data_IF_280734405254
#
_entry.id   IF_280734405254
#
_cell.length_a   1.000
_cell.length_b   1.000
_cell.length_c   1.000
_cell.angle_alpha   90.00
_cell.angle_beta   90.00
_cell.angle_gamma   90.00
#
_symmetry.space_group_name_H-M   'P 1'
#
loop_
_entity.id
_entity.type
_entity.pdbx_description
1 polymer ?
#
# COMPACT_ATOMS: atom_id res chain seq x y z
N UNK A 1 -46.77 -11.47 -6.76
CA UNK A 1 -45.90 -9.76 -5.95
C UNK A 1 -44.03 -10.72 -6.66
N UNK A 2 -43.89 -9.99 -7.25
CA UNK A 2 -42.15 -10.73 -8.07
C UNK A 2 -41.76 -9.71 -6.98
N UNK A 3 -40.12 -10.31 -6.50
CA UNK A 3 -39.21 -10.09 -5.94
C UNK A 3 -37.99 -10.00 -6.90
N UNK A 4 -37.88 -9.32 -7.17
CA UNK A 4 -36.55 -8.94 -8.37
C UNK A 4 -35.75 -9.29 -7.40
N UNK A 5 -35.33 -10.33 -7.91
CA UNK A 5 -33.40 -10.60 -7.66
C UNK A 5 -32.81 -9.69 -8.29
N UNK A 6 -32.03 -9.04 -7.95
CA UNK A 6 -30.78 -8.19 -8.25
C UNK A 6 -29.55 -8.84 -7.89
N UNK A 7 -29.24 -9.47 -8.89
CA UNK A 7 -28.15 -10.81 -8.67
C UNK A 7 -27.51 -9.31 -9.74
N UNK A 8 -26.04 -8.89 -9.20
CA UNK A 8 -24.86 -8.09 -9.78
C UNK A 8 -23.97 -9.36 -10.12
N UNK A 9 -24.30 -9.53 -11.16
CA UNK A 9 -23.30 -10.13 -11.58
C UNK A 9 -21.80 -9.75 -12.19
N UNK A 10 -21.25 -10.16 -11.02
CA UNK A 10 -19.33 -10.04 -11.16
C UNK A 10 -18.94 -11.32 -12.01
N UNK A 11 -19.40 -10.16 -13.95
CA UNK A 11 -19.40 -10.93 -14.99
C UNK A 11 -17.10 -10.55 -14.84
N UNK A 12 -16.73 -11.76 -14.87
CA UNK A 12 -15.46 -11.75 -15.51
C UNK A 12 -15.91 -11.40 -17.03
N UNK A 13 -15.87 -10.15 -17.14
CA UNK A 13 -15.45 -9.08 -18.18
C UNK A 13 -14.42 -9.54 -18.60
N UNK A 14 -14.20 -10.55 -19.58
CA UNK A 14 -13.54 -10.42 -21.23
C UNK A 14 -13.23 -9.31 -21.62
N UNK A 15 -12.12 -8.60 -21.87
CA UNK A 15 -11.79 -7.43 -22.62
C UNK A 15 -12.60 -6.89 -23.42
N UNK A 16 -13.91 -6.84 -23.44
CA UNK A 16 -14.62 -6.14 -24.76
C UNK A 16 -14.14 -5.25 -25.94
N UNK A 17 -13.85 -5.86 -26.91
CA UNK A 17 -12.98 -5.20 -27.91
C UNK A 17 -13.66 -3.66 -27.66
N UNK A 18 -12.84 -2.29 -27.37
CA UNK A 18 -13.08 -1.51 -26.72
C UNK A 18 -12.06 -0.58 -26.42
N UNK A 19 -12.10 0.67 -26.98
CA UNK A 19 -11.21 1.95 -26.98
C UNK A 19 -10.39 1.88 -25.40
N UNK A 20 -9.33 2.90 -26.08
CA UNK A 20 -8.26 3.13 -24.61
C UNK A 20 -9.24 3.65 -23.45
N UNK A 21 -9.64 4.65 -24.04
CA UNK A 21 -10.39 5.33 -23.08
C UNK A 21 -11.77 4.71 -22.18
N UNK A 22 -11.97 3.26 -22.50
CA UNK A 22 -12.86 2.16 -22.09
C UNK A 22 -11.94 1.21 -21.00
N UNK A 23 -10.77 1.14 -21.46
CA UNK A 23 -10.31 0.01 -20.64
C UNK A 23 -9.56 1.25 -18.77
N UNK A 24 -8.98 2.05 -19.50
CA UNK A 24 -9.06 2.85 -18.09
C UNK A 24 -10.13 3.96 -17.29
N UNK A 25 -11.32 3.82 -18.19
CA UNK A 25 -12.86 3.95 -16.98
C UNK A 25 -12.41 2.78 -16.32
N UNK A 26 -12.68 1.32 -16.98
CA UNK A 26 -12.90 -0.06 -16.20
C UNK A 26 -11.90 -0.26 -14.98
N UNK A 27 -10.21 0.35 -15.37
CA UNK A 27 -8.96 0.34 -13.95
C UNK A 27 -10.16 1.39 -13.31
N UNK A 28 -10.30 2.46 -13.39
CA UNK A 28 -10.31 3.49 -12.69
C UNK A 28 -11.33 3.11 -11.62
N UNK A 29 -12.47 2.61 -11.93
CA UNK A 29 -13.86 2.12 -11.20
C UNK A 29 -13.07 0.53 -10.26
N UNK A 30 -12.58 -0.11 -10.89
CA UNK A 30 -11.70 -1.30 -9.95
C UNK A 30 -11.17 -1.00 -8.84
N UNK A 31 -10.09 0.23 -9.15
CA UNK A 31 -9.58 0.59 -8.51
C UNK A 31 -10.05 1.47 -6.99
N UNK A 32 -11.09 2.48 -7.98
CA UNK A 32 -11.56 3.05 -6.88
C UNK A 32 -12.67 2.56 -5.83
N UNK A 33 -13.14 1.21 -6.59
CA UNK A 33 -13.83 0.46 -5.69
C UNK A 33 -13.10 -0.18 -4.48
N UNK A 34 -12.17 -1.16 -4.83
CA UNK A 34 -11.30 -1.97 -3.96
C UNK A 34 -10.89 -0.64 -2.91
N UNK A 35 -10.05 0.34 -3.31
CA UNK A 35 -9.86 1.51 -2.32
C UNK A 35 -10.97 1.36 -1.12
N UNK A 36 -11.87 2.03 -1.71
CA UNK A 36 -13.61 2.09 -0.79
C UNK A 36 -13.55 1.10 -0.10
N UNK A 37 -13.65 -0.41 -0.16
CA UNK A 37 -13.77 -1.63 0.41
C UNK A 37 -12.97 -1.71 1.28
N UNK A 38 -11.27 -1.57 0.93
CA UNK A 38 -10.44 -1.45 1.71
C UNK A 38 -10.13 -0.70 3.00
N UNK A 39 -10.81 0.92 2.92
CA UNK A 39 -10.93 1.43 3.51
C UNK A 39 -12.38 1.70 4.88
N UNK A 40 -13.28 1.27 4.06
CA UNK A 40 -14.51 0.62 5.08
C UNK A 40 -14.04 -0.60 5.92
N UNK A 41 -13.45 -1.34 5.48
CA UNK A 41 -12.29 -2.51 5.97
C UNK A 41 -11.70 -2.14 7.15
N UNK A 42 -10.66 -1.25 7.12
CA UNK A 42 -10.05 -0.49 8.41
C UNK A 42 -11.24 0.38 9.48
N UNK A 43 -12.25 1.35 9.02
CA UNK A 43 -13.39 2.17 9.55
C UNK A 43 -14.06 0.69 9.90
N UNK A 44 -14.32 -0.58 10.23
CA UNK A 44 -15.06 -1.62 10.78
C UNK A 44 -14.33 -1.96 11.90
N UNK A 45 -12.67 -1.74 12.05
CA UNK A 45 -11.97 -2.09 13.17
C UNK A 45 -11.80 -1.31 13.90
N UNK A 46 -12.24 0.25 13.60
CA UNK A 46 -12.04 1.44 14.58
C UNK A 46 -12.76 1.51 15.51
N UNK A 47 -12.30 1.41 16.82
CA UNK A 47 -13.35 1.66 18.15
C UNK A 47 -14.75 2.69 17.66
N UNK A 48 -15.79 2.06 18.43
CA UNK A 48 -17.34 3.60 18.37
C UNK A 48 -17.53 2.85 16.90
N UNK A 49 -16.99 2.19 15.53
CA UNK A 49 -17.55 1.97 14.35
C UNK A 49 -17.86 0.36 14.57
N UNK A 50 -16.74 -0.26 15.06
CA UNK A 50 -17.39 -2.18 15.16
C UNK A 50 -18.22 -2.56 15.02
N UNK A 51 -19.53 -1.25 15.37
CA UNK A 51 -20.68 -2.59 15.88
C UNK A 51 -21.46 -1.94 14.39
N UNK A 52 -21.38 -0.84 13.63
CA UNK A 52 -22.04 -0.57 12.65
C UNK A 52 -21.61 -1.35 11.58
N UNK A 53 -22.83 -1.67 10.35
CA UNK A 53 -22.81 -2.52 9.70
C UNK A 53 -21.93 -2.30 8.39
N UNK A 54 -21.35 -2.73 7.56
CA UNK A 54 -20.77 -2.02 5.96
C UNK A 54 -21.50 -1.01 5.30
N UNK A 55 -22.52 -1.29 5.04
CA UNK A 55 -23.76 -0.91 4.19
C UNK A 55 -24.23 0.66 5.46
N UNK A 56 -24.22 0.49 6.65
CA UNK A 56 -24.30 2.12 7.38
C UNK A 56 -22.97 2.35 7.12
N UNK A 57 -21.40 1.90 7.43
CA UNK A 57 -20.43 2.62 7.24
C UNK A 57 -20.01 3.47 6.22
N UNK A 58 -21.12 3.17 4.92
CA UNK A 58 -20.51 3.52 3.61
C UNK A 58 -21.58 4.81 3.55
N UNK A 59 -22.66 4.91 4.10
CA UNK A 59 -23.67 6.22 4.41
C UNK A 59 -23.77 6.58 5.44
N UNK A 60 -22.62 6.81 6.56
CA UNK A 60 -22.63 7.58 7.41
C UNK A 60 -21.69 8.92 7.38
N UNK A 61 -22.13 10.15 7.88
CA UNK A 61 -21.73 11.67 7.29
C UNK A 61 -20.93 11.86 7.71
N UNK A 62 -20.07 11.46 9.00
CA UNK A 62 -18.92 11.70 9.53
C UNK A 62 -17.84 11.13 8.06
N UNK A 63 -18.08 9.75 7.48
CA UNK A 63 -17.17 9.33 6.77
C UNK A 63 -17.42 9.99 5.21
N UNK A 64 -18.71 10.25 4.81
CA UNK A 64 -18.70 11.27 3.33
C UNK A 64 -18.15 12.62 3.43
N UNK A 65 -18.51 13.30 4.67
CA UNK A 65 -17.81 14.33 4.91
C UNK A 65 -16.37 14.53 5.22
N UNK A 66 -16.22 13.75 5.66
CA UNK A 66 -14.50 14.07 6.11
C UNK A 66 -13.68 13.80 4.41
N UNK A 67 -13.12 15.28 4.31
CA UNK A 67 -11.74 15.20 3.39
C UNK A 67 -10.91 14.32 3.72
N UNK A 68 -10.30 13.66 4.72
CA UNK A 68 -9.28 12.88 5.30
C UNK A 68 -9.96 11.53 4.65
N UNK A 69 -11.14 10.96 5.00
CA UNK A 69 -11.38 9.84 3.90
C UNK A 69 -11.25 9.71 2.74
N UNK A 70 -11.72 10.63 2.05
CA UNK A 70 -11.65 10.90 0.56
C UNK A 70 -10.05 10.79 -0.33
N UNK A 71 -9.47 11.29 0.85
CA UNK A 71 -7.87 11.59 0.75
C UNK A 71 -7.53 10.29 0.88
N UNK A 72 -7.67 9.82 1.99
CA UNK A 72 -6.97 8.30 2.07
C UNK A 72 -7.78 7.17 0.89
N UNK A 73 -8.90 7.24 0.53
CA UNK A 73 -9.26 5.99 -0.88
C UNK A 73 -8.51 6.68 -1.72
N UNK A 74 -8.55 8.00 -2.15
CA UNK A 74 -7.51 8.53 -3.49
C UNK A 74 -6.10 7.92 -3.44
N UNK A 75 -5.48 7.99 -2.29
CA UNK A 75 -4.03 7.09 -2.06
C UNK A 75 -3.77 5.97 -2.16
N UNK A 76 -4.76 5.41 -1.53
CA UNK A 76 -4.93 3.80 -1.83
C UNK A 76 -5.22 3.48 -3.32
N UNK A 77 -6.26 4.37 -3.70
CA UNK A 77 -6.48 4.13 -5.40
C UNK A 77 -4.85 4.61 -6.23
N UNK A 78 -4.42 5.33 -5.86
CA UNK A 78 -3.33 5.77 -6.83
C UNK A 78 -2.19 4.49 -6.50
N UNK A 79 -2.17 3.78 -5.49
CA UNK A 79 -1.26 3.02 -4.88
C UNK A 79 -1.68 1.34 -5.57
N UNK A 80 -2.79 1.21 -5.38
CA UNK A 80 -3.18 -0.11 -5.95
C UNK A 80 -2.69 0.39 -7.66
N UNK A 81 -3.26 0.96 -8.27
CA UNK A 81 -3.25 1.53 -9.66
C UNK A 81 -1.36 1.29 -9.83
N UNK A 82 -0.50 2.12 -9.29
CA UNK A 82 0.69 1.75 -9.21
C UNK A 82 0.97 0.26 -9.45
N UNK A 83 0.97 -0.50 -7.71
CA UNK A 83 1.16 -1.54 -7.92
C UNK A 83 0.63 -2.76 -8.72
N UNK A 84 -0.42 -2.49 -9.42
CA UNK A 84 -1.55 -3.38 -10.10
C UNK A 84 -1.14 -3.44 -11.69
N UNK A 85 -0.25 -1.96 -12.02
CA UNK A 85 0.62 -1.84 -13.41
C UNK A 85 1.82 -2.61 -12.84
N UNK A 86 3.07 -2.77 -12.14
CA UNK A 86 3.88 -3.13 -11.93
C UNK A 86 3.94 -4.74 -12.06
N UNK A 87 2.69 -5.23 -11.07
CA UNK A 87 2.50 -6.54 -11.19
C UNK A 87 1.92 -7.02 -12.42
N UNK A 88 1.03 -6.10 -13.28
CA UNK A 88 1.02 -6.16 -14.58
C UNK A 88 1.81 -6.80 -15.22
N UNK A 89 3.41 -5.87 -15.39
CA UNK A 89 4.26 -6.39 -15.95
C UNK A 89 4.47 -8.05 -15.92
N UNK A 90 4.57 -8.29 -14.77
CA UNK A 90 4.85 -9.87 -14.43
C UNK A 90 3.98 -10.52 -14.78
N UNK A 91 2.80 -10.25 -15.51
CA UNK A 91 1.66 -11.34 -15.27
C UNK A 91 0.74 -11.60 -14.47
N UNK A 92 1.02 -10.67 -13.21
CA UNK A 92 0.22 -10.78 -11.96
C UNK A 92 -0.50 -9.84 -11.80
N UNK A 93 -0.87 -9.47 -13.04
CA UNK A 93 -2.50 -7.94 -12.60
C UNK A 93 -3.70 -8.73 -12.27
N UNK A 94 -3.69 -9.30 -12.80
CA UNK A 94 -5.40 -10.14 -13.00
C UNK A 94 -5.21 -11.47 -11.91
N UNK A 95 -6.55 -11.71 -11.71
CA UNK A 95 -6.79 -13.52 -10.62
C UNK A 95 -5.60 -13.91 -11.21
N UNK A 96 -4.97 -14.42 -9.67
CA UNK A 96 -3.90 -15.28 -10.04
C UNK A 96 -4.05 -16.71 -10.55
N UNK A 97 -4.99 -17.03 -9.79
CA UNK A 97 -5.92 -18.51 -10.24
C UNK A 97 -7.60 -18.09 -10.56
N UNK A 98 -8.13 -18.96 -11.18
CA UNK A 98 -9.57 -19.02 -11.40
C UNK A 98 -10.82 -19.65 -10.18
N UNK A 99 -10.17 -20.25 -9.00
CA UNK A 99 -10.40 -20.46 -7.62
C UNK A 99 -9.65 -19.82 -6.76
N UNK A 100 -9.34 -18.93 -7.11
CA UNK A 100 -8.77 -17.66 -5.76
C UNK A 100 -10.20 -17.68 -5.10
N UNK A 101 -9.83 -17.89 -3.75
CA UNK A 101 -10.14 -17.46 -2.62
C UNK A 101 -10.64 -15.94 -2.14
N UNK A 102 -11.60 -15.58 -1.21
CA UNK A 102 -11.58 -13.96 -1.15
C UNK A 102 -10.30 -13.63 -0.17
N UNK A 103 -10.41 -14.16 1.03
CA UNK A 103 -8.81 -13.83 1.33
C UNK A 103 -7.74 -13.43 0.37
N UNK A 104 -7.93 -14.36 -0.54
CA UNK A 104 -6.44 -14.38 -1.36
C UNK A 104 -6.52 -13.29 -2.20
N UNK A 105 -7.71 -12.84 -2.56
CA UNK A 105 -7.49 -11.72 -3.58
C UNK A 105 -7.74 -10.74 -2.43
N UNK A 106 -8.15 -10.48 -1.78
CA UNK A 106 -7.73 -9.53 0.03
C UNK A 106 -6.42 -8.68 -0.32
N UNK A 107 -5.68 -10.43 0.45
CA UNK A 107 -4.03 -10.32 0.32
C UNK A 107 -3.59 -9.76 -0.87
N UNK A 108 -3.68 -10.53 -2.10
CA UNK A 108 -3.55 -9.78 -3.84
C UNK A 108 -3.71 -8.56 -3.98
N UNK A 109 -5.00 -7.52 -3.80
CA UNK A 109 -5.57 -6.30 -3.93
C UNK A 109 -4.95 -5.37 -2.95
N UNK A 110 -5.55 -5.82 -1.77
CA UNK A 110 -5.41 -4.64 -0.73
C UNK A 110 -4.22 -4.92 0.00
N UNK A 111 -3.16 -5.80 0.10
CA UNK A 111 -1.69 -5.89 0.68
C UNK A 111 -0.84 -5.88 -0.65
N UNK A 112 -0.66 -6.79 -1.15
CA UNK A 112 0.42 -6.67 -2.82
C UNK A 112 0.80 -5.67 -3.60
N UNK A 113 -0.87 -5.15 -4.33
CA UNK A 113 -1.09 -4.21 -4.80
C UNK A 113 -0.79 -2.65 -4.44
N UNK A 114 -1.36 -2.65 -3.27
CA UNK A 114 -1.62 -1.22 -2.51
C UNK A 114 -0.28 -1.11 -1.58
N UNK A 115 0.70 -2.42 -1.79
CA UNK A 115 2.01 -1.75 -0.90
C UNK A 115 2.76 -1.37 -1.89
N UNK A 116 3.02 -2.52 -2.31
CA UNK A 116 4.38 -2.69 -3.75
C UNK A 116 4.01 -1.32 -4.36
N UNK A 117 2.31 -0.61 -5.14
CA UNK A 117 2.36 0.57 -5.40
C UNK A 117 2.82 1.73 -4.84
N UNK A 118 2.74 1.43 -3.36
CA UNK A 118 3.63 2.43 -2.37
C UNK A 118 4.67 2.76 -2.60
N UNK A 119 5.65 1.71 -3.04
CA UNK A 119 6.62 1.29 -3.17
C UNK A 119 7.24 1.39 -4.39
N UNK A 120 6.42 1.55 -5.60
CA UNK A 120 6.85 2.06 -6.50
C UNK A 120 6.79 3.60 -6.74
N UNK A 121 5.57 3.81 -6.11
CA UNK A 121 6.01 5.76 -5.77
C UNK A 121 7.34 6.23 -5.17
N UNK A 122 7.36 5.58 -4.06
CA UNK A 122 8.95 5.85 -3.70
C UNK A 122 10.37 5.76 -3.96
N UNK A 123 10.41 4.73 -4.46
CA UNK A 123 11.18 4.25 -5.56
C UNK A 123 11.87 5.50 -6.73
N UNK A 124 10.57 5.95 -7.14
CA UNK A 124 10.15 6.92 -8.28
C UNK A 124 10.84 8.17 -8.00
N UNK A 125 10.35 8.69 -6.64
CA UNK A 125 10.84 9.81 -5.88
C UNK A 125 12.49 9.97 -4.93
N UNK A 126 12.79 8.58 -4.91
CA UNK A 126 13.69 7.88 -4.10
C UNK A 126 15.44 8.38 -5.47
N UNK A 127 15.02 7.84 -6.76
CA UNK A 127 15.24 8.19 -8.08
C UNK A 127 15.88 9.35 -8.42
N UNK A 128 14.45 10.30 -8.28
CA UNK A 128 14.45 11.73 -8.79
C UNK A 128 15.72 12.40 -7.67
N UNK A 129 15.47 12.10 -6.22
CA UNK A 129 15.89 12.39 -5.40
C UNK A 129 17.53 11.96 -5.70
N UNK A 130 18.57 10.84 -6.15
CA UNK A 130 19.46 10.24 -6.72
C UNK A 130 19.75 11.29 -7.62
N UNK A 131 19.28 11.48 -8.87
CA UNK A 131 19.54 12.21 -10.03
C UNK A 131 19.68 13.40 -9.73
N UNK A 132 19.35 13.89 -8.89
CA UNK A 132 19.44 15.40 -7.89
C UNK A 132 20.72 15.83 -7.75
N UNK A 133 20.93 14.59 -6.56
CA UNK A 133 22.33 15.09 -5.77
C UNK A 133 23.74 14.30 -6.91
N UNK A 134 23.50 13.93 -7.53
CA UNK A 134 24.51 13.09 -9.30
C UNK A 134 24.80 14.38 -9.67
N UNK A 135 23.58 15.14 -10.52
CA UNK A 135 23.80 16.37 -11.05
C UNK A 135 24.25 17.56 -9.80
N UNK A 136 24.24 17.54 -8.77
CA UNK A 136 24.77 19.03 -7.72
C UNK A 136 25.73 18.86 -7.54
N UNK A 137 26.43 19.85 -8.18
CA UNK A 137 27.96 20.64 -7.77
C UNK A 137 28.45 20.56 -6.08
N UNK A 138 27.67 20.23 -5.40
CA UNK A 138 27.86 20.43 -3.78
C UNK A 138 29.26 19.89 -3.24
N UNK A 139 29.19 19.80 -2.00
CA UNK A 139 30.27 19.89 -1.47
C UNK A 139 30.66 18.13 -1.27
N UNK A 140 31.58 17.09 -2.00
CA UNK A 140 31.68 15.15 -2.02
C UNK A 140 30.99 15.22 -0.63
N UNK A 141 30.68 15.24 1.00
CA UNK A 141 30.40 14.98 1.82
C UNK A 141 29.17 14.13 2.05
N UNK A 142 28.20 15.43 1.77
CA UNK A 142 26.84 16.08 2.04
C UNK A 142 25.79 14.60 0.34
N UNK A 143 26.52 14.74 -0.89
CA UNK A 143 26.18 14.10 -1.63
C UNK A 143 26.72 12.84 -1.44
N UNK A 144 27.57 12.61 -0.96
CA UNK A 144 28.08 10.87 -0.59
C UNK A 144 26.99 10.62 0.44
N UNK A 145 26.84 11.09 1.36
CA UNK A 145 25.59 10.83 2.01
C UNK A 145 24.33 10.25 1.81
N UNK A 146 23.52 11.55 1.20
CA UNK A 146 22.36 11.20 0.23
C UNK A 146 22.22 10.34 -0.98
N UNK A 147 23.26 10.20 -1.77
CA UNK A 147 23.43 8.75 -2.35
C UNK A 147 23.17 8.09 -2.04
N UNK A 148 23.99 7.21 -1.04
CA UNK A 148 23.94 6.37 -0.20
C UNK A 148 22.83 5.76 0.71
N UNK A 149 22.15 7.33 1.17
CA UNK A 149 21.01 6.83 1.79
C UNK A 149 20.06 6.68 0.94
N UNK A 150 20.38 6.96 -0.58
CA UNK A 150 19.16 7.00 -1.80
C UNK A 150 19.09 5.50 -2.65
N UNK A 151 20.21 5.33 -2.20
CA UNK A 151 20.55 3.58 -2.98
C UNK A 151 19.93 2.57 -1.94
N UNK A 152 20.74 2.46 -1.13
CA UNK A 152 19.69 1.72 0.41
C UNK A 152 18.86 1.82 -0.02
N UNK A 153 17.85 3.00 0.26
CA UNK A 153 16.20 2.60 0.64
C UNK A 153 16.01 2.23 -1.11
N UNK A 154 16.15 2.73 -1.98
CA UNK A 154 15.78 1.64 -3.13
C UNK A 154 16.60 0.28 -3.13
N UNK A 155 17.21 -0.58 -3.04
CA UNK A 155 17.73 -1.52 -2.94
C UNK A 155 16.87 -2.31 -1.75
N UNK A 156 16.17 -1.29 -0.34
CA UNK A 156 15.21 -2.04 0.64
C UNK A 156 13.76 -2.33 -0.23
N UNK A 157 13.43 -1.42 -0.97
CA UNK A 157 12.25 -1.02 -1.51
C UNK A 157 11.92 -2.87 -2.49
N UNK A 158 12.73 -2.55 -3.42
CA UNK A 158 12.76 -3.61 -4.52
C UNK A 158 13.34 -4.94 -3.80
N UNK A 159 13.64 -4.83 -2.50
CA UNK A 159 13.89 -6.17 -2.16
C UNK A 159 12.39 -6.85 -1.56
N UNK A 160 11.94 -5.75 -0.86
CA UNK A 160 10.17 -5.90 -0.74
C UNK A 160 9.33 -6.48 -1.88
N UNK A 161 9.55 -5.35 -2.90
CA UNK A 161 8.46 -6.05 -3.67
C UNK A 161 9.14 -7.12 -4.64
N UNK A 162 10.23 -7.96 -4.89
CA UNK A 162 10.70 -8.99 -5.32
C UNK A 162 10.17 -10.48 -4.29
N UNK A 163 9.73 -9.76 -3.33
CA UNK A 163 9.13 -10.88 -2.34
C UNK A 163 7.69 -10.90 -2.12
N UNK A 164 6.80 -9.87 -2.60
CA UNK A 164 5.71 -9.80 -3.18
C UNK A 164 4.81 -10.41 -4.52
N UNK A 165 6.27 -10.03 -5.57
CA UNK A 165 6.87 -11.18 -6.37
C UNK A 165 6.37 -12.44 -5.94
N UNK A 166 7.18 -13.11 -5.36
CA UNK A 166 7.43 -14.66 -4.68
C UNK A 166 5.57 -14.77 -4.20
N UNK A 167 5.65 -13.88 -3.22
CA UNK A 167 4.31 -14.37 -2.58
C UNK A 167 3.14 -15.14 -3.46
N UNK A 168 2.66 -13.88 -4.68
CA UNK A 168 2.05 -13.94 -5.60
C UNK A 168 1.97 -15.27 -6.49
N UNK A 169 3.40 -15.42 -6.82
CA UNK A 169 3.63 -16.94 -7.45
C UNK A 169 3.77 -18.06 -6.43
N UNK A 170 3.85 -18.05 -5.59
CA UNK A 170 3.82 -19.36 -4.37
C UNK A 170 2.45 -19.44 -4.70
N UNK A 171 0.99 -17.90 -4.60
CA UNK A 171 -0.35 -18.21 -4.57
C UNK A 171 -1.05 -18.72 -6.00
N UNK A 172 0.06 -18.70 -6.73
CA UNK A 172 -0.19 -19.28 -8.37
C UNK A 172 -0.30 -20.67 -8.68
N UNK A 173 1.07 -21.45 -7.17
CA UNK A 173 1.15 -22.86 -7.17
C UNK A 173 0.23 -23.39 -6.13
N UNK A 174 -0.45 -22.58 -5.37
CA UNK A 174 -1.41 -23.09 -4.34
C UNK A 174 -0.46 -24.16 -3.16
N UNK A 175 0.46 -23.34 -2.86
CA UNK A 175 1.41 -23.86 -1.46
C UNK A 175 1.15 -22.84 -0.27
N UNK A 176 0.66 -23.37 0.35
CA UNK A 176 0.11 -22.72 1.16
C UNK A 176 1.16 -22.74 2.06
N UNK A 177 1.99 -23.49 2.52
CA UNK A 177 2.91 -23.35 3.56
C UNK A 177 3.67 -21.95 2.84
N UNK A 178 4.68 -22.06 1.85
CA UNK A 178 5.40 -21.05 1.50
C UNK A 178 4.66 -19.40 1.24
N UNK A 179 3.67 -19.90 0.62
CA UNK A 179 2.88 -18.44 1.06
C UNK A 179 2.69 -17.82 2.64
N UNK A 180 2.11 -18.69 3.66
CA UNK A 180 2.56 -18.44 4.80
C UNK A 180 3.75 -17.81 5.38
N UNK A 181 4.85 -18.84 4.64
CA UNK A 181 6.10 -18.15 5.15
C UNK A 181 6.38 -16.66 4.13
N UNK A 182 6.14 -16.66 3.79
CA UNK A 182 6.32 -15.64 2.68
C UNK A 182 5.49 -14.42 3.40
N UNK A 183 4.36 -14.33 4.00
CA UNK A 183 3.58 -13.21 4.46
C UNK A 183 4.10 -13.47 5.48
N UNK A 184 4.64 -13.93 6.51
CA UNK A 184 5.43 -13.98 7.35
C UNK A 184 6.79 -12.97 7.48
N UNK A 185 7.72 -13.37 6.48
CA UNK A 185 8.48 -12.38 6.16
C UNK A 185 8.35 -10.73 5.74
N UNK A 186 7.35 -11.00 5.12
CA UNK A 186 6.54 -9.79 4.81
C UNK A 186 6.20 -8.73 5.98
N UNK A 187 5.47 -9.50 6.79
CA UNK A 187 5.08 -8.69 8.07
C UNK A 187 6.23 -8.51 8.88
N UNK A 188 7.21 -9.18 9.31
CA UNK A 188 8.15 -9.46 10.01
C UNK A 188 9.47 -7.77 9.94
N UNK A 189 9.21 -7.92 8.49
CA UNK A 189 10.37 -6.89 7.45
C UNK A 189 9.72 -5.56 7.64
N UNK A 190 7.62 -5.36 7.74
CA UNK A 190 7.82 -4.16 8.01
C UNK A 190 8.01 -3.63 9.46
N UNK A 191 7.80 -5.02 10.30
CA UNK A 191 7.83 -4.56 11.69
C UNK A 191 9.52 -4.28 12.40
N UNK A 192 10.21 -5.08 11.44
CA UNK A 192 11.95 -4.34 11.99
C UNK A 192 11.91 -2.74 11.35
N UNK A 193 11.36 -2.93 10.02
CA UNK A 193 11.24 -1.64 9.71
C UNK A 193 10.93 -0.26 10.58
N UNK A 194 10.13 -0.61 11.09
CA UNK A 194 9.26 0.30 12.18
C UNK A 194 9.83 0.68 13.16
N UNK A 195 10.48 -0.62 13.92
CA UNK A 195 11.46 -0.57 15.29
C UNK A 195 12.89 0.12 14.64
N UNK A 196 13.28 0.21 13.79
CA UNK A 196 14.58 0.86 13.29
C UNK A 196 14.11 2.40 12.83
N UNK A 197 13.04 2.48 12.42
CA UNK A 197 12.40 3.73 12.58
C UNK A 197 12.22 4.49 13.84
N UNK A 198 11.54 3.82 14.73
CA UNK A 198 11.91 4.55 16.10
C UNK A 198 12.93 4.19 16.92
N UNK A 199 13.75 3.55 16.76
CA UNK A 199 15.29 3.93 17.27
C UNK A 199 16.18 5.18 16.28
N UNK A 200 15.89 4.98 15.27
CA UNK A 200 16.23 6.46 14.31
C UNK A 200 15.15 7.94 15.13
N UNK A 201 14.54 7.80 15.32
CA UNK A 201 13.96 9.29 16.27
C UNK A 201 13.99 8.54 17.50
N UNK A 202 14.76 8.27 18.27
CA UNK A 202 15.33 8.47 19.81
C UNK A 202 16.58 8.40 19.61
N UNK A 203 17.30 8.85 18.39
CA UNK A 203 18.55 9.58 18.78
C UNK A 203 18.83 11.09 18.26
N UNK A 204 19.97 11.15 19.07
CA UNK A 204 20.02 12.94 19.30
C UNK A 204 19.82 13.43 17.72
N UNK A 205 20.36 12.61 16.66
CA UNK A 205 20.50 13.50 15.56
C UNK A 205 18.91 12.96 14.39
N UNK A 206 18.27 11.98 14.74
CA UNK A 206 16.99 12.13 14.05
C UNK A 206 16.14 13.04 15.14
N UNK A 207 16.18 13.05 16.34
CA UNK A 207 15.57 14.42 17.00
C UNK A 207 15.81 15.63 16.63
N UNK A 208 16.86 15.46 16.56
CA UNK A 208 17.66 17.38 15.69
C UNK A 208 16.85 18.10 14.30
N UNK A 209 16.62 16.59 13.48
CA UNK A 209 16.49 16.52 12.28
C UNK A 209 14.80 16.45 12.09
N UNK A 210 13.85 15.93 12.55
CA UNK A 210 12.88 15.84 13.11
C UNK A 210 12.21 17.43 13.77
N UNK A 211 13.33 18.40 14.49
CA UNK A 211 12.67 19.21 15.35
C UNK A 211 12.96 20.40 14.01
N UNK A 212 13.96 20.60 13.12
CA UNK A 212 13.89 21.58 12.53
C UNK A 212 12.75 21.09 10.96
N UNK A 213 12.41 19.87 10.78
CA UNK A 213 11.35 20.05 9.81
C UNK A 213 10.19 20.52 10.37
N UNK A 214 10.10 20.47 11.69
CA UNK A 214 9.16 21.25 12.71
C UNK A 214 8.95 22.85 12.41
N UNK A 215 10.20 23.34 12.66
CA UNK A 215 10.22 24.56 12.75
C UNK A 215 10.29 25.36 11.45
N UNK A 216 10.49 24.58 10.54
CA UNK A 216 10.06 25.37 8.92
C UNK A 216 11.77 26.34 8.62
N UNK A 217 12.41 26.41 9.26
CA UNK A 217 13.58 26.91 8.66
C UNK A 217 13.89 26.65 7.14
N UNK A 218 14.37 27.86 6.76
CA UNK A 218 14.90 28.25 5.22
C UNK A 218 16.31 26.91 5.25
N UNK A 219 16.52 26.32 4.43
CA UNK A 219 17.87 25.63 4.05
C UNK A 219 19.03 26.66 3.88
N UNK A 220 19.55 26.28 4.90
CA UNK A 220 20.50 27.83 5.47
C UNK A 220 21.59 26.52 4.86
N UNK A 221 22.62 27.74 4.05
CA UNK A 221 23.71 27.03 3.36
C UNK A 221 24.66 26.56 4.42
N UNK A 222 24.70 25.32 4.13
CA UNK A 222 26.40 24.71 5.31
C UNK A 222 25.83 24.06 6.59
N UNK A 223 25.09 22.33 6.07
CA UNK A 223 24.99 21.58 7.10
C UNK A 223 23.84 21.79 7.34
N UNK A 224 22.69 21.92 6.47
CA UNK A 224 21.04 21.76 6.89
C UNK A 224 20.62 20.85 6.63
N UNK A 225 20.05 19.69 7.50
CA UNK A 225 19.27 18.76 7.46
C UNK A 225 18.60 18.60 6.30
N UNK A 226 18.24 16.97 6.16
CA UNK A 226 17.96 16.55 4.82
C UNK A 226 16.61 17.25 3.92
N UNK A 227 17.18 17.71 2.47
CA UNK A 227 15.96 18.36 1.77
C UNK A 227 14.20 17.57 1.95
N UNK A 228 13.43 18.18 2.12
CA UNK A 228 12.20 18.48 2.02
C UNK A 228 11.82 17.33 1.79
N UNK A 229 12.16 16.57 0.30
CA UNK A 229 11.52 15.67 -0.52
C UNK A 229 11.96 14.32 0.35
N UNK A 230 12.83 14.38 1.42
CA UNK A 230 13.44 13.53 2.29
C UNK A 230 12.93 13.21 3.40
N UNK A 231 11.80 14.72 3.62
CA UNK A 231 10.71 14.13 4.92
C UNK A 231 9.78 13.67 4.24
N UNK A 232 9.13 14.13 3.36
CA UNK A 232 8.11 13.44 2.97
C UNK A 232 8.07 11.96 2.61
N UNK A 233 8.96 11.24 2.18
CA UNK A 233 9.11 9.91 1.85
C UNK A 233 9.41 9.18 3.00
N UNK A 234 9.95 10.29 3.70
CA UNK A 234 9.89 9.20 5.22
C UNK A 234 8.42 9.22 6.03
N UNK A 235 7.77 10.19 6.09
CA UNK A 235 6.57 10.04 6.43
C UNK A 235 5.75 9.22 5.74
N UNK A 236 5.73 9.16 4.23
CA UNK A 236 4.98 8.01 3.86
C UNK A 236 5.35 6.63 3.92
N UNK A 237 6.77 6.54 4.05
CA UNK A 237 7.49 4.96 5.38
C UNK A 237 6.76 4.96 6.42
N UNK A 238 6.50 6.04 6.85
CA UNK A 238 5.84 5.61 8.64
C UNK A 238 4.39 5.26 8.61
N UNK A 239 3.49 5.78 7.49
CA UNK A 239 2.11 5.64 7.66
C UNK A 239 2.00 4.21 6.75
N UNK A 240 2.80 3.69 5.76
CA UNK A 240 3.09 2.61 5.76
C UNK A 240 3.62 1.65 6.56
N UNK A 241 4.30 1.99 7.35
CA UNK A 241 4.53 0.98 8.45
C UNK A 241 3.41 0.91 9.17
N UNK A 242 2.59 1.59 9.49
CA UNK A 242 1.60 1.76 10.36
C UNK A 242 0.56 1.10 9.73
N UNK A 243 0.00 1.37 8.27
CA UNK A 243 -0.67 0.68 7.99
C UNK A 243 -0.54 -0.93 8.26
N UNK A 244 1.04 -1.74 7.93
CA UNK A 244 1.29 -2.76 7.90
C UNK A 244 0.60 -3.51 9.18
N UNK A 245 1.14 -2.82 10.25
CA UNK A 245 0.68 -3.00 11.73
C UNK A 245 -0.94 -2.96 12.28
N UNK A 246 -1.62 -2.17 11.67
CA UNK A 246 -3.00 -2.32 11.58
C UNK A 246 -3.87 -3.43 10.79
N UNK A 247 -2.91 -3.81 9.49
CA UNK A 247 -3.37 -4.80 8.62
C UNK A 247 -3.14 -6.24 9.61
N UNK A 248 -2.07 -6.30 10.38
CA UNK A 248 -1.81 -7.80 10.71
C UNK A 248 -2.80 -7.50 12.03
N UNK A 249 -3.01 -6.70 12.87
CA UNK A 249 -3.84 -6.94 14.10
C UNK A 249 -5.02 -7.18 13.41
N UNK A 250 -5.76 -6.68 12.41
CA UNK A 250 -6.72 -6.61 11.88
C UNK A 250 -7.31 -8.33 11.41
N UNK A 251 -6.64 -8.64 10.90
CA UNK A 251 -6.16 -10.05 10.21
C UNK A 251 -6.54 -11.16 11.27
N UNK A 252 -5.58 -10.89 12.21
CA UNK A 252 -4.91 -11.60 13.85
C UNK A 252 -6.92 -11.92 14.33
N UNK A 253 -7.39 -10.80 14.26
CA UNK A 253 -8.83 -11.14 15.09
C UNK A 253 -9.88 -11.63 14.31
N UNK A 254 -9.55 -12.23 12.99
CA UNK A 254 -10.59 -12.74 11.97
C UNK A 254 -10.46 -14.18 11.81
N UNK A 255 -9.32 -14.83 12.11
CA UNK A 255 -9.20 -15.79 12.30
C UNK A 255 -9.42 -17.00 13.24
N UNK A 256 -10.38 -15.99 14.13
CA UNK A 256 -11.34 -16.83 15.07
C UNK A 256 -12.59 -16.82 14.35
N UNK A 257 -13.12 -16.57 13.86
CA UNK A 257 -14.34 -16.15 13.34
C UNK A 257 -15.41 -16.80 11.97
N UNK A 258 -14.40 -16.81 10.63
CA UNK A 258 -14.78 -16.72 9.55
C UNK A 258 -13.97 -17.71 8.68
N UNK A 259 -13.87 -18.62 8.49
CA UNK A 259 -13.23 -19.84 7.90
C UNK A 259 -13.92 -20.26 6.34
N UNK A 260 -13.40 -20.11 5.37
CA UNK A 260 -13.58 -20.79 4.18
C UNK A 260 -14.85 -20.98 3.74
N UNK A 261 -15.21 -20.19 2.50
CA UNK A 261 -16.24 -19.66 1.79
C UNK A 261 -15.73 -19.84 0.26
N UNK A 262 -15.94 -20.24 -0.67
CA UNK A 262 -15.35 -19.97 -1.90
C UNK A 262 -16.13 -19.13 -2.69
N UNK A 263 -15.26 -18.22 -3.56
CA UNK A 263 -16.38 -17.61 -4.37
C UNK A 263 -17.29 -17.92 -5.24
N UNK A 264 -17.33 -19.04 -5.48
CA UNK A 264 -18.01 -19.47 -6.37
C UNK A 264 -20.10 -19.25 -5.49
N UNK A 265 -19.88 -19.47 -4.56
CA UNK A 265 -21.22 -19.69 -3.73
C UNK A 265 -21.65 -17.87 -2.96
N UNK A 266 -20.63 -16.70 -3.27
CA UNK A 266 -21.08 -15.40 -3.20
C UNK A 266 -21.93 -15.37 -5.15
N UNK A 267 -22.97 -15.68 -5.08
CA UNK A 267 -24.00 -15.05 -6.40
C UNK A 267 -25.13 -15.13 -5.93
#
# INVERSE_FOLDING_TARGET
MDVGHVGEDVEQQAPATGSCAGACRGEFRFVWKESEELMLEFAAHMPGWRQLSRADLRRHRCLRLNPLWWLCIFGCAACILLGHGFHGAFRQGGAVRSDEYEVERRARIWWVYCYSGGFVGTVLVDLVALMSALASEGSGEERNRTVRSCVVAILIQLWYMLGDLNLLFMMSRKDTVLMHASAISRVTFGAAFLVAFVIGLLTPAGQATFHHWAEGEPDSEAGGPPPRETAITWMIRLVFCLFMVVAYLGASSQAGHESLKPIRDAK
#
